data_IF_062804790761
#
_entry.id   IF_062804790761
#
_cell.length_a   1.000
_cell.length_b   1.000
_cell.length_c   1.000
_cell.angle_alpha   90.00
_cell.angle_beta   90.00
_cell.angle_gamma   90.00
#
_symmetry.space_group_name_H-M   'P 1'
#
loop_
_entity.id
_entity.type
_entity.pdbx_description
1 polymer ?
#
# COMPACT_ATOMS: atom_id res chain seq x y z
N UNK A 1 15.83 -16.32 -49.39
CA UNK A 1 16.56 -15.82 -48.20
C UNK A 1 17.85 -15.22 -48.26
N UNK A 2 18.96 -16.26 -48.69
CA UNK A 2 20.72 -15.93 -49.14
C UNK A 2 20.37 -14.73 -49.69
N UNK A 3 19.70 -14.30 -51.00
CA UNK A 3 19.16 -12.99 -51.78
C UNK A 3 19.04 -11.41 -51.06
N UNK A 4 18.32 -11.96 -50.33
CA UNK A 4 18.26 -10.66 -48.99
C UNK A 4 18.48 -10.54 -47.50
N UNK A 5 19.39 -11.26 -47.08
CA UNK A 5 20.28 -11.71 -45.83
C UNK A 5 21.40 -12.44 -46.56
N UNK A 6 22.31 -12.09 -47.40
CA UNK A 6 23.51 -12.94 -47.73
C UNK A 6 24.46 -12.78 -46.24
N UNK A 7 25.01 -13.82 -46.18
CA UNK A 7 26.23 -14.15 -45.27
C UNK A 7 27.72 -13.42 -45.10
N UNK A 8 28.15 -13.77 -46.89
CA UNK A 8 29.37 -12.87 -47.27
C UNK A 8 29.07 -11.91 -48.23
N UNK A 9 29.63 -10.26 -48.16
CA UNK A 9 29.65 -9.50 -48.72
C UNK A 9 29.25 -9.73 -50.26
N UNK A 10 28.29 -8.87 -50.18
CA UNK A 10 27.34 -9.16 -52.12
C UNK A 10 27.50 -7.77 -52.69
N UNK A 11 28.30 -7.29 -52.62
CA UNK A 11 29.23 -5.88 -53.18
C UNK A 11 27.81 -5.20 -54.18
N UNK A 12 27.13 -4.95 -53.41
CA UNK A 12 26.01 -4.56 -53.93
C UNK A 12 26.19 -3.01 -54.32
N UNK A 13 26.13 -2.08 -55.42
CA UNK A 13 26.38 -1.11 -56.01
C UNK A 13 25.23 -0.13 -54.89
N UNK A 14 25.95 1.30 -54.64
CA UNK A 14 24.64 2.00 -53.98
C UNK A 14 24.04 3.03 -55.10
N UNK A 15 24.82 3.20 -56.34
CA UNK A 15 24.42 3.71 -57.24
C UNK A 15 23.74 3.01 -58.42
N UNK A 16 23.59 1.70 -58.23
CA UNK A 16 22.49 0.86 -58.86
C UNK A 16 21.04 0.93 -58.03
N UNK A 17 19.93 1.45 -58.99
CA UNK A 17 18.54 1.96 -58.09
C UNK A 17 17.96 0.14 -57.70
N UNK A 18 18.19 -0.69 -58.62
CA UNK A 18 18.10 -1.97 -57.72
C UNK A 18 18.48 -2.38 -56.42
N UNK A 19 19.96 -2.60 -56.60
CA UNK A 19 20.79 -2.87 -55.74
C UNK A 19 20.48 -1.85 -54.24
N UNK A 20 20.02 -0.58 -54.71
CA UNK A 20 20.07 0.62 -53.70
C UNK A 20 18.69 -0.17 -52.35
N UNK A 21 17.31 -0.86 -53.46
CA UNK A 21 16.15 -1.24 -52.92
C UNK A 21 17.12 -2.61 -51.90
N UNK A 22 17.52 -3.38 -52.40
CA UNK A 22 18.44 -4.32 -51.84
C UNK A 22 19.15 -4.25 -50.55
N UNK A 23 19.81 -2.84 -50.17
CA UNK A 23 20.70 -2.84 -49.58
C UNK A 23 19.56 -2.09 -48.06
N UNK A 24 18.36 -1.26 -48.75
CA UNK A 24 17.27 -0.98 -48.26
C UNK A 24 16.54 -2.23 -46.87
N UNK A 25 16.33 -2.98 -48.03
CA UNK A 25 15.73 -4.42 -47.38
C UNK A 25 16.78 -5.14 -46.42
N UNK A 26 17.78 -5.36 -46.54
CA UNK A 26 18.98 -5.97 -45.88
C UNK A 26 18.89 -4.74 -44.38
N UNK A 27 19.09 -3.61 -44.08
CA UNK A 27 19.25 -2.76 -43.56
C UNK A 27 17.80 -3.17 -42.70
N UNK A 28 16.42 -3.18 -42.87
CA UNK A 28 15.50 -3.21 -42.10
C UNK A 28 15.86 -4.82 -41.47
N UNK A 29 15.92 -5.75 -42.38
CA UNK A 29 15.95 -6.99 -41.72
C UNK A 29 17.41 -7.01 -40.53
N UNK A 30 18.07 -6.80 -40.75
CA UNK A 30 19.26 -6.40 -39.43
C UNK A 30 18.62 -5.82 -38.21
N UNK A 31 17.99 -4.71 -38.29
CA UNK A 31 17.53 -3.81 -37.30
C UNK A 31 16.57 -4.87 -36.97
N UNK A 32 15.41 -5.19 -37.42
CA UNK A 32 14.28 -6.16 -37.32
C UNK A 32 14.77 -7.50 -36.50
N UNK A 33 15.75 -8.42 -37.06
CA UNK A 33 17.21 -9.00 -36.06
C UNK A 33 17.40 -8.90 -34.65
N UNK A 34 18.15 -7.77 -34.96
CA UNK A 34 18.71 -6.76 -33.87
C UNK A 34 17.47 -6.76 -32.54
N UNK A 35 16.34 -6.03 -32.75
CA UNK A 35 15.33 -6.16 -31.95
C UNK A 35 14.92 -6.84 -31.73
N UNK A 36 14.61 -8.16 -32.28
CA UNK A 36 14.06 -9.40 -32.07
C UNK A 36 14.15 -10.95 -31.99
N UNK A 37 16.05 -10.58 -32.28
CA UNK A 37 16.49 -11.63 -32.62
C UNK A 37 17.47 -12.10 -31.02
N UNK A 38 17.82 -10.89 -30.40
CA UNK A 38 18.27 -11.33 -29.02
C UNK A 38 16.66 -11.31 -27.79
N UNK A 39 16.38 -12.27 -27.48
CA UNK A 39 15.64 -12.48 -26.09
C UNK A 39 16.07 -11.55 -25.18
N UNK A 40 15.45 -11.00 -24.61
CA UNK A 40 15.60 -9.82 -23.63
C UNK A 40 15.66 -10.86 -22.45
N UNK A 41 16.77 -11.12 -21.53
CA UNK A 41 17.00 -11.45 -20.56
C UNK A 41 16.00 -11.41 -19.24
N UNK A 42 15.25 -12.36 -19.36
CA UNK A 42 14.14 -12.36 -18.73
C UNK A 42 14.48 -12.72 -16.83
N UNK A 43 13.94 -11.13 -16.62
CA UNK A 43 14.81 -11.87 -14.84
C UNK A 43 13.56 -11.57 -14.43
N UNK A 44 13.30 -12.96 -13.67
CA UNK A 44 12.66 -13.56 -12.81
C UNK A 44 12.68 -13.09 -11.39
N UNK A 45 14.15 -12.89 -11.00
CA UNK A 45 14.52 -12.21 -10.00
C UNK A 45 13.62 -11.53 -9.29
N UNK A 46 13.33 -10.20 -10.49
CA UNK A 46 12.90 -9.08 -10.03
C UNK A 46 11.13 -9.67 -9.45
N UNK A 47 10.89 -10.19 -9.81
CA UNK A 47 9.30 -11.12 -9.78
C UNK A 47 9.46 -11.50 -8.36
N UNK A 48 10.05 -12.49 -8.26
CA UNK A 48 10.50 -13.12 -6.40
C UNK A 48 10.85 -11.85 -5.64
N UNK A 49 11.35 -11.01 -5.75
CA UNK A 49 11.77 -9.78 -4.99
C UNK A 49 10.30 -8.92 -4.66
N UNK A 50 9.44 -8.65 -5.50
CA UNK A 50 8.08 -7.77 -4.96
C UNK A 50 7.72 -8.89 -3.77
N UNK A 51 7.42 -7.77 -2.53
CA UNK A 51 6.72 -8.31 -1.23
C UNK A 51 6.22 -7.24 -1.23
N UNK A 52 4.99 -7.66 -0.37
CA UNK A 52 3.82 -6.49 -0.11
C UNK A 52 4.70 -5.69 0.93
N UNK A 53 4.07 -4.33 1.05
CA UNK A 53 4.72 -3.50 2.03
C UNK A 53 3.94 -3.44 3.53
N UNK A 54 4.07 -2.99 4.75
CA UNK A 54 3.18 -2.80 6.11
C UNK A 54 1.56 -1.90 6.04
N UNK A 55 2.16 -0.97 5.66
CA UNK A 55 1.32 0.27 5.09
C UNK A 55 0.62 -0.03 3.45
N UNK A 56 0.81 -0.58 2.90
CA UNK A 56 0.76 -1.38 1.35
C UNK A 56 -0.75 -1.82 1.30
N UNK A 57 -1.79 -1.75 0.61
CA UNK A 57 -2.79 -2.10 0.40
C UNK A 57 -2.76 -3.54 -0.79
N UNK A 58 -3.55 -4.68 -0.39
CA UNK A 58 -3.42 -5.42 -1.13
C UNK A 58 -3.78 -5.61 -2.49
N UNK A 59 -4.32 -4.74 -3.30
CA UNK A 59 -4.57 -4.29 -4.44
C UNK A 59 -3.43 -3.74 -4.82
N UNK A 60 -2.67 -2.78 -4.35
CA UNK A 60 -1.64 -1.53 -4.87
C UNK A 60 -0.57 -2.69 -4.96
N UNK A 61 -0.41 -3.71 -3.78
CA UNK A 61 0.84 -4.95 -3.86
C UNK A 61 0.49 -5.92 -4.88
N UNK A 62 -0.74 -5.89 -5.57
CA UNK A 62 -0.81 -7.27 -6.96
C UNK A 62 -1.00 -6.45 -7.59
N UNK A 63 -1.53 -5.14 -8.14
CA UNK A 63 -1.15 -4.26 -9.15
C UNK A 63 0.78 -4.40 -9.78
N UNK A 64 1.41 -4.28 -8.74
CA UNK A 64 2.84 -3.70 -8.56
C UNK A 64 3.62 -5.03 -9.24
N UNK A 65 2.99 -6.30 -8.61
CA UNK A 65 3.56 -7.84 -9.04
C UNK A 65 2.98 -7.88 -10.65
N UNK A 66 1.89 -7.64 -11.34
CA UNK A 66 1.54 -7.43 -12.18
C UNK A 66 2.41 -6.52 -13.44
N UNK A 67 2.46 -5.58 -13.00
CA UNK A 67 3.59 -4.37 -13.59
C UNK A 67 4.99 -5.10 -14.13
N UNK A 68 5.77 -5.33 -12.49
CA UNK A 68 6.79 -6.17 -12.26
C UNK A 68 6.76 -7.22 -13.37
N UNK A 69 6.15 -8.41 -13.60
CA UNK A 69 5.91 -9.16 -14.30
C UNK A 69 5.91 -8.91 -15.81
N UNK A 70 5.03 -8.29 -16.07
CA UNK A 70 4.73 -7.25 -17.63
C UNK A 70 6.31 -6.61 -17.89
N UNK A 71 6.90 -5.96 -17.41
CA UNK A 71 8.13 -5.69 -17.18
C UNK A 71 9.46 -5.89 -17.25
N UNK A 72 9.62 -7.13 -17.23
CA UNK A 72 11.00 -7.81 -16.77
C UNK A 72 10.70 -9.59 -17.32
N UNK A 73 9.32 -10.23 -17.29
CA UNK A 73 9.19 -11.27 -17.74
C UNK A 73 8.26 -11.21 -18.69
N UNK A 74 7.69 -12.59 -20.04
CA UNK A 74 6.87 -13.26 -20.76
C UNK A 74 5.57 -13.43 -19.43
N UNK A 75 5.30 -13.05 -18.18
CA UNK A 75 4.15 -14.07 -17.75
C UNK A 75 3.41 -12.63 -17.85
N UNK A 76 1.93 -13.48 -18.09
CA UNK A 76 0.58 -12.32 -18.01
C UNK A 76 -0.58 -12.75 -17.09
N UNK A 77 -0.74 -11.89 -15.96
CA UNK A 77 -1.50 -12.19 -14.90
C UNK A 77 -3.29 -12.22 -15.47
N UNK A 78 -3.28 -12.02 -17.07
CA UNK A 78 -4.67 -12.09 -17.47
C UNK A 78 -4.43 -13.63 -18.15
N UNK A 79 -3.91 -14.27 -18.04
CA UNK A 79 -3.36 -15.52 -18.87
C UNK A 79 -3.52 -16.53 -18.40
N UNK A 80 -4.47 -17.67 -18.33
CA UNK A 80 -4.86 -18.17 -17.16
C UNK A 80 -3.89 -19.26 -17.05
N UNK A 81 -3.10 -19.92 -18.38
CA UNK A 81 -1.61 -20.40 -17.86
C UNK A 81 -0.96 -20.37 -16.93
N UNK A 82 -0.77 -18.46 -16.33
CA UNK A 82 -0.02 -18.20 -15.64
C UNK A 82 -0.48 -17.71 -14.17
N UNK A 83 -1.55 -17.83 -14.42
CA UNK A 83 -2.81 -17.48 -13.11
C UNK A 83 -2.17 -17.74 -11.84
N UNK A 84 -1.96 -19.31 -11.83
CA UNK A 84 -1.31 -20.11 -10.59
C UNK A 84 0.21 -19.58 -10.39
N UNK A 85 0.45 -18.74 -10.98
CA UNK A 85 2.18 -18.31 -10.73
C UNK A 85 1.41 -17.12 -9.69
N UNK A 86 0.93 -16.20 -10.60
CA UNK A 86 0.74 -14.95 -9.83
C UNK A 86 -0.35 -15.12 -8.45
N UNK A 87 -1.23 -16.23 -7.93
CA UNK A 87 -1.65 -16.51 -6.87
C UNK A 87 -0.65 -17.30 -5.69
N UNK A 88 0.27 -17.95 -6.76
CA UNK A 88 1.34 -18.46 -5.66
C UNK A 88 1.86 -16.95 -5.14
N UNK A 89 2.69 -16.32 -6.00
CA UNK A 89 3.16 -15.17 -5.63
C UNK A 89 2.74 -14.55 -4.59
N UNK A 90 1.36 -14.32 -4.80
CA UNK A 90 0.48 -13.12 -3.80
C UNK A 90 0.41 -13.62 -2.79
N UNK A 91 0.48 -15.03 -2.36
CA UNK A 91 0.22 -15.86 -0.91
C UNK A 91 1.61 -15.52 -0.47
N UNK A 92 2.11 -15.93 -1.12
CA UNK A 92 3.72 -15.67 -0.52
C UNK A 92 4.50 -14.51 -0.11
N UNK A 93 4.24 -13.44 -0.90
CA UNK A 93 5.13 -12.63 -0.99
C UNK A 93 4.00 -11.72 -0.31
N UNK A 94 2.66 -11.57 0.12
CA UNK A 94 2.10 -10.75 0.82
C UNK A 94 2.61 -11.12 2.31
N UNK A 95 1.97 -9.68 3.09
CA UNK A 95 2.21 -9.60 4.50
C UNK A 95 1.83 -10.34 5.30
N UNK A 96 3.07 -10.94 6.76
CA UNK A 96 3.02 -12.20 7.32
C UNK A 96 1.62 -12.17 7.99
N UNK A 97 0.89 -10.98 8.32
CA UNK A 97 -0.76 -11.28 8.78
C UNK A 97 -1.43 -12.04 7.88
N UNK A 98 -1.56 -11.40 6.94
CA UNK A 98 -2.25 -11.75 5.67
C UNK A 98 -1.79 -13.29 4.92
N UNK A 99 -0.75 -12.82 4.51
CA UNK A 99 -0.08 -14.84 4.72
C UNK A 99 -0.45 -15.82 4.93
N UNK A 100 -0.99 -15.69 6.61
CA UNK A 100 -0.96 -16.52 7.48
C UNK A 100 -2.76 -16.89 7.27
N UNK A 101 -3.47 -15.96 6.64
CA UNK A 101 -4.83 -15.92 6.58
C UNK A 101 -5.53 -16.36 5.40
N UNK A 102 -4.54 -16.28 4.50
CA UNK A 102 -4.39 -16.77 3.21
C UNK A 102 -3.90 -18.38 2.85
N UNK A 103 -3.08 -18.69 3.64
CA UNK A 103 -2.44 -19.84 3.64
C UNK A 103 -3.57 -21.12 4.18
N UNK A 104 -4.94 -20.60 5.14
CA UNK A 104 -5.41 -21.52 6.02
C UNK A 104 -7.42 -21.36 4.76
N UNK A 105 -6.64 -20.85 3.54
CA UNK A 105 -8.10 -20.81 2.56
C UNK A 105 -7.70 -22.00 1.68
N UNK A 106 -9.03 -23.37 1.95
CA UNK A 106 -8.73 -24.63 1.55
C UNK A 106 -10.16 -24.60 0.43
N UNK A 107 -10.32 -25.13 -0.64
CA UNK A 107 -11.50 -24.98 -1.72
C UNK A 107 -10.81 -24.21 -3.01
N UNK A 108 -11.72 -24.83 -4.05
CA UNK A 108 -11.98 -24.13 -5.55
C UNK A 108 -11.27 -22.65 -5.78
N UNK A 109 -12.39 -22.08 -5.26
CA UNK A 109 -12.58 -20.34 -4.91
C UNK A 109 -11.50 -20.07 -3.94
N UNK A 110 -10.94 -20.94 -3.28
CA UNK A 110 -9.48 -19.89 -2.43
C UNK A 110 -8.32 -19.67 -3.27
N UNK A 111 -8.62 -20.16 -4.54
CA UNK A 111 -7.28 -20.21 -5.07
C UNK A 111 -7.23 -19.40 -6.19
N UNK A 112 -8.19 -18.46 -6.37
CA UNK A 112 -8.95 -17.31 -7.30
C UNK A 112 -8.25 -16.14 -6.34
N UNK A 113 -7.40 -15.18 -7.76
CA UNK A 113 -6.85 -14.15 -7.14
C UNK A 113 -7.80 -13.10 -6.31
N UNK A 114 -8.90 -13.13 -7.01
CA UNK A 114 -10.15 -11.98 -6.61
C UNK A 114 -10.55 -12.22 -5.09
N UNK A 115 -10.81 -13.68 -4.81
CA UNK A 115 -11.54 -14.39 -3.82
C UNK A 115 -10.02 -13.95 -2.81
N UNK A 116 -8.56 -14.11 -3.02
CA UNK A 116 -7.49 -13.84 -2.21
C UNK A 116 -7.60 -12.27 -2.13
N UNK A 117 -7.57 -11.33 -2.99
CA UNK A 117 -7.74 -9.95 -2.60
C UNK A 117 -8.74 -9.54 -1.57
N UNK A 118 -10.28 -9.87 -1.57
CA UNK A 118 -10.89 -10.01 -1.09
C UNK A 118 -10.45 -10.51 0.46
N UNK A 119 -9.78 -11.37 0.72
CA UNK A 119 -9.62 -11.57 2.00
C UNK A 119 -8.20 -10.87 2.65
N UNK A 120 -7.20 -10.64 1.53
CA UNK A 120 -6.59 -9.70 2.06
C UNK A 120 -6.77 -8.50 2.42
N UNK A 121 -7.80 -7.73 2.00
CA UNK A 121 -8.70 -6.09 1.62
C UNK A 121 -9.11 -6.55 3.40
N UNK A 122 -10.09 -7.25 3.77
CA UNK A 122 -10.63 -7.64 5.04
C UNK A 122 -9.29 -7.82 6.27
N UNK A 123 -8.22 -8.90 5.63
CA UNK A 123 -7.15 -8.41 7.14
C UNK A 123 -6.28 -7.42 7.23
N UNK A 124 -5.81 -6.70 6.11
CA UNK A 124 -5.65 -5.37 6.40
C UNK A 124 -6.42 -4.20 7.04
N UNK A 125 -7.69 -4.20 6.89
CA UNK A 125 -8.97 -3.23 7.14
C UNK A 125 -9.24 -3.38 8.44
N UNK A 126 -8.86 -5.10 8.82
CA UNK A 126 -9.48 -5.15 10.32
C UNK A 126 -7.91 -4.89 11.60
N UNK A 127 -6.66 -4.79 10.66
CA UNK A 127 -5.57 -4.17 11.16
C UNK A 127 -5.36 -2.93 11.63
N UNK A 128 -5.97 -1.88 11.07
CA UNK A 128 -6.28 -0.41 10.91
C UNK A 128 -7.02 0.00 12.14
N UNK A 129 -8.37 -0.53 12.04
CA UNK A 129 -9.83 -0.51 13.26
C UNK A 129 -9.11 -0.82 14.44
N UNK A 130 -8.27 -2.01 14.70
CA UNK A 130 -7.84 -2.22 15.69
C UNK A 130 -6.47 -1.15 16.06
N UNK A 131 -5.53 -0.55 15.03
CA UNK A 131 -4.55 0.33 15.92
C UNK A 131 -5.38 1.48 15.68
N UNK A 132 -6.03 1.87 15.22
CA UNK A 132 -7.03 2.98 15.39
C UNK A 132 -8.06 3.05 17.22
N UNK A 133 -8.38 2.12 17.29
CA UNK A 133 -8.99 1.55 18.66
C UNK A 133 -8.18 1.63 19.81
N UNK A 134 -6.90 1.27 19.59
CA UNK A 134 -6.15 1.25 20.35
C UNK A 134 -5.39 2.80 20.78
N UNK A 135 -5.39 3.23 19.44
CA UNK A 135 -5.24 4.93 19.59
C UNK A 135 -5.61 5.66 20.08
N UNK A 136 -6.99 5.61 20.37
CA UNK A 136 -8.07 6.45 20.68
C UNK A 136 -8.07 5.96 22.43
N UNK A 137 -8.35 4.76 22.70
CA UNK A 137 -8.23 4.11 24.14
C UNK A 137 -7.15 4.64 24.88
N UNK A 138 -5.78 4.84 24.07
CA UNK A 138 -4.52 5.37 24.93
C UNK A 138 -5.08 7.08 25.38
N UNK A 139 -5.26 7.77 24.28
CA UNK A 139 -5.86 9.01 24.01
C UNK A 139 -6.80 9.08 25.34
N UNK A 140 -8.09 7.99 25.53
CA UNK A 140 -8.88 8.70 26.30
C UNK A 140 -8.18 8.19 27.71
N UNK A 141 -7.48 7.74 27.87
CA UNK A 141 -7.08 6.97 29.33
C UNK A 141 -5.67 8.75 29.68
N UNK A 142 -5.28 9.25 28.86
CA UNK A 142 -4.60 10.34 29.02
C UNK A 142 -5.40 11.33 29.63
N UNK A 143 -6.44 11.47 28.68
CA UNK A 143 -7.49 12.55 28.72
C UNK A 143 -8.21 12.25 30.03
N UNK A 144 -8.52 11.57 30.60
CA UNK A 144 -9.05 10.76 31.88
C UNK A 144 -7.91 11.02 33.22
N UNK A 145 -6.85 10.79 32.54
CA UNK A 145 -6.02 10.89 33.92
C UNK A 145 -5.66 12.33 34.13
N UNK A 146 -5.72 13.38 32.91
CA UNK A 146 -5.23 14.80 33.11
C UNK A 146 -6.76 15.34 33.74
N UNK A 147 -7.88 14.78 33.39
CA UNK A 147 -9.02 15.41 33.78
C UNK A 147 -9.18 14.97 35.69
N UNK A 148 -8.66 14.04 35.83
CA UNK A 148 -8.64 13.89 37.06
C UNK A 148 -7.42 14.49 38.21
N UNK A 149 -6.35 14.62 37.46
CA UNK A 149 -5.22 15.63 38.15
C UNK A 149 -6.27 17.10 38.40
N UNK A 150 -6.52 17.82 37.15
CA UNK A 150 -7.66 19.26 37.65
C UNK A 150 -8.25 18.96 38.71
N UNK A 151 -9.23 18.09 38.34
CA UNK A 151 -10.02 17.68 39.42
C UNK A 151 -9.52 18.31 40.92
N UNK A 152 -8.67 17.03 41.09
CA UNK A 152 -7.87 16.88 42.57
C UNK A 152 -7.31 17.96 42.84
N UNK A 153 -6.60 18.80 41.51
CA UNK A 153 -6.02 20.54 41.92
C UNK A 153 -7.16 21.27 42.46
N UNK A 154 -8.08 21.52 41.92
CA UNK A 154 -9.36 22.40 42.34
C UNK A 154 -10.28 22.12 43.55
N UNK A 155 -10.11 20.64 44.29
CA UNK A 155 -10.25 20.38 45.49
C UNK A 155 -9.67 20.84 46.38
N UNK A 156 -7.89 21.08 46.08
CA UNK A 156 -7.04 21.03 47.29
C UNK A 156 -7.63 22.62 47.26
N UNK A 157 -7.39 23.65 46.22
CA UNK A 157 -7.61 24.81 45.96
C UNK A 157 -9.06 25.52 46.90
N UNK A 158 -10.13 24.40 47.07
CA UNK A 158 -10.93 24.66 47.66
C UNK A 158 -11.13 24.05 48.88
N UNK A 159 -10.28 23.49 49.59
CA UNK A 159 -9.88 23.19 50.95
C UNK A 159 -8.76 24.38 51.30
N UNK A 160 -8.24 25.16 50.40
CA UNK A 160 -7.19 26.31 50.92
C UNK A 160 -7.87 27.44 51.47
N UNK A 161 -8.56 27.55 50.59
CA UNK A 161 -9.95 28.74 50.44
C UNK A 161 -11.05 28.06 51.63
N UNK A 162 -10.88 27.72 53.02
CA UNK A 162 -11.97 27.30 54.14
C UNK A 162 -12.90 28.17 54.16
N UNK A 163 -14.58 27.32 54.70
CA UNK A 163 -15.35 28.43 54.59
C UNK A 163 -15.17 29.57 55.18
N UNK A 164 -15.87 30.31 54.73
CA UNK A 164 -16.46 31.79 55.14
C UNK A 164 -16.50 31.53 56.40
N UNK A 165 -15.88 32.31 57.19
CA UNK A 165 -16.74 32.50 58.63
C UNK A 165 -17.73 33.05 58.37
N UNK A 166 -19.40 32.81 59.60
CA UNK A 166 -19.88 33.18 58.98
C UNK A 166 -19.90 34.94 60.18
N UNK A 167 -19.64 35.95 58.99
CA UNK A 167 -19.57 37.13 59.50
C UNK A 167 -20.49 37.22 61.20
N UNK A 168 -20.50 38.01 62.02
CA UNK A 168 -21.37 38.31 63.26
C UNK A 168 -22.41 38.82 62.75
N UNK A 169 -23.49 38.72 63.79
CA UNK A 169 -24.83 38.86 63.48
C UNK A 169 -25.14 40.55 63.09
N UNK A 170 -25.44 40.77 61.85
CA UNK A 170 -26.09 42.19 61.67
C UNK A 170 -26.98 42.68 63.05
N UNK A 171 -26.44 43.39 63.68
CA UNK A 171 -26.86 44.22 64.71
C UNK A 171 -27.15 45.55 64.05
N UNK A 172 -28.97 45.14 63.91
CA UNK A 172 -30.26 46.33 63.30
C UNK A 172 -29.70 47.59 64.22
N UNK A 173 -29.26 48.67 63.43
CA UNK A 173 -29.32 50.09 63.86
C UNK A 173 -30.86 50.08 64.15
N UNK A 174 -31.15 50.73 65.15
CA UNK A 174 -32.13 51.50 65.81
C UNK A 174 -32.72 52.47 64.44
N UNK A 175 -34.05 52.86 64.40
CA UNK A 175 -34.47 53.59 63.48
C UNK A 175 -34.69 54.94 64.37
N UNK A 176 -33.75 56.09 63.25
CA UNK A 176 -35.00 57.19 63.80
C UNK A 176 -35.64 57.66 63.71
N UNK A 177 -36.13 57.56 65.14
CA UNK A 177 -37.66 58.22 65.63
C UNK A 177 -37.80 59.70 65.14
N UNK A 178 -38.53 60.07 64.24
CA UNK A 178 -39.64 61.32 64.13
C UNK A 178 -38.57 62.32 63.71
N UNK A 179 -39.23 63.22 62.80
CA UNK A 179 -40.35 64.53 63.03
C UNK A 179 -40.79 65.29 61.92
N UNK A 180 -41.95 65.18 61.53
CA UNK A 180 -42.66 66.40 61.11
C UNK A 180 -42.98 66.25 59.95
#
# INVERSE_FOLDING_TARGET
>A
LEEFLPTDDPAWDPNDVIQRLLISGYQQLILFGIKNGIPKPKNLSKLYQVVQGDEETPSAFYERLCEVARQWTDSDPERESDNLTFVTLFVGQSNPDIRRKLWKIEGPNGRSIEHLLEVAWRVYNNREDVEKKKQEKEQLKKDTRKARLLAAAIVQENQRKGPRPWGPPFKGRPGPTGLS
#
